data_IF_512649629164
#
_entry.id   IF_512649629164
#
_cell.length_a   1.000
_cell.length_b   1.000
_cell.length_c   1.000
_cell.angle_alpha   90.00
_cell.angle_beta   90.00
_cell.angle_gamma   90.00
#
_symmetry.space_group_name_H-M   'P 1'
#
loop_
_entity.id
_entity.type
_entity.pdbx_description
1 polymer ?
#
# COMPACT_ATOMS: atom_id res chain seq x y z
N UNK A 1 19.38 11.41 -14.56
CA UNK A 1 19.21 9.70 -14.38
C UNK A 1 17.55 9.94 -14.73
N UNK A 2 17.16 9.41 -15.69
CA UNK A 2 15.43 9.46 -15.77
C UNK A 2 15.25 8.43 -15.02
N UNK A 3 14.36 9.11 -13.86
CA UNK A 3 13.32 8.40 -12.45
C UNK A 3 12.67 7.54 -13.17
N UNK A 4 12.75 6.28 -12.52
CA UNK A 4 12.00 5.40 -12.87
C UNK A 4 10.61 5.05 -12.15
N UNK A 5 9.57 5.70 -13.22
CA UNK A 5 8.30 5.39 -12.09
C UNK A 5 8.36 4.36 -12.10
N UNK A 6 8.52 3.40 -11.06
CA UNK A 6 7.92 1.81 -10.44
C UNK A 6 6.82 1.82 -10.19
N UNK A 7 6.21 1.50 -11.44
CA UNK A 7 4.99 0.87 -11.57
C UNK A 7 4.75 -0.10 -10.04
N UNK A 8 4.10 0.39 -9.63
CA UNK A 8 3.33 -0.23 -8.43
C UNK A 8 2.86 -1.09 -8.90
N UNK A 9 2.77 -2.19 -7.79
CA UNK A 9 1.89 -3.38 -8.08
C UNK A 9 0.29 -3.29 -8.16
N UNK A 10 -0.44 -4.16 -8.56
CA UNK A 10 -2.01 -3.73 -8.28
C UNK A 10 -2.11 -3.73 -6.73
N UNK A 11 -1.47 -4.67 -5.89
CA UNK A 11 -1.76 -4.26 -4.41
C UNK A 11 -1.36 -3.44 -4.18
N UNK A 12 -0.22 -2.48 -4.40
CA UNK A 12 0.15 -1.52 -4.17
C UNK A 12 -1.10 -0.14 -4.51
N UNK A 13 -1.41 -0.13 -5.18
CA UNK A 13 -2.12 0.58 -6.06
C UNK A 13 -3.44 0.82 -4.76
N UNK A 14 -4.13 -0.43 -4.55
CA UNK A 14 -4.99 -0.93 -3.51
C UNK A 14 -4.73 -0.70 -2.15
N UNK A 15 -3.94 -0.57 -1.93
CA UNK A 15 -3.09 -0.39 -0.23
C UNK A 15 -3.51 0.93 -0.47
N UNK A 16 -2.27 2.51 -1.11
CA UNK A 16 -2.75 3.62 -1.65
C UNK A 16 -3.91 4.22 -1.03
N UNK A 17 -4.74 3.43 -2.00
CA UNK A 17 -6.24 3.87 -2.29
C UNK A 17 -6.68 3.95 -0.64
N UNK A 18 -6.72 2.80 -0.39
CA UNK A 18 -7.61 3.03 1.25
C UNK A 18 -6.79 3.66 2.02
N UNK A 19 -5.69 3.89 2.31
CA UNK A 19 -4.60 4.66 3.12
C UNK A 19 -5.08 5.79 2.87
N UNK A 20 -4.97 6.61 1.32
CA UNK A 20 -5.41 8.00 0.78
C UNK A 20 -7.04 7.90 1.88
N UNK A 21 -7.88 7.48 1.93
CA UNK A 21 -9.63 7.24 1.98
C UNK A 21 -9.54 7.41 4.04
N UNK A 22 -8.26 6.49 4.69
CA UNK A 22 -8.36 6.48 6.19
C UNK A 22 -7.04 7.33 6.66
N UNK A 23 -6.58 8.66 6.16
CA UNK A 23 -6.32 9.21 6.76
C UNK A 23 -5.74 8.85 8.35
N UNK A 24 -4.69 8.33 8.91
CA UNK A 24 -4.18 8.36 10.38
C UNK A 24 -5.24 7.14 11.16
N UNK A 25 -5.16 6.09 10.24
CA UNK A 25 -6.13 5.04 10.87
C UNK A 25 -4.57 3.51 10.58
N UNK A 26 -4.42 2.92 11.01
CA UNK A 26 -3.53 2.02 10.91
C UNK A 26 -3.81 0.54 9.60
N UNK A 27 -3.57 0.94 8.32
CA UNK A 27 -3.89 -0.12 7.94
C UNK A 27 -3.41 -1.74 7.64
N UNK A 28 -3.79 -2.27 8.42
CA UNK A 28 -3.29 -3.55 8.66
C UNK A 28 -4.00 -4.86 7.26
N UNK A 29 -2.80 -4.93 6.61
CA UNK A 29 -3.06 -5.79 4.87
C UNK A 29 -2.60 -7.21 5.28
N UNK A 30 -3.48 -8.05 5.00
CA UNK A 30 -3.71 -9.36 5.20
C UNK A 30 -2.94 -10.00 4.38
N UNK A 31 -1.80 -10.66 4.46
CA UNK A 31 -1.25 -11.60 3.29
C UNK A 31 -0.83 -12.92 3.77
N UNK A 32 -2.36 -13.60 3.14
CA UNK A 32 -2.13 -14.97 4.09
C UNK A 32 -2.26 -14.83 5.68
N UNK A 33 -1.57 -15.51 6.22
CA UNK A 33 -1.75 -15.59 7.88
C UNK A 33 -1.20 -14.67 8.73
N UNK A 34 -0.40 -13.55 7.78
CA UNK A 34 0.33 -12.50 9.23
C UNK A 34 -0.96 -10.85 8.31
N UNK A 35 -0.68 -9.99 9.07
CA UNK A 35 -1.20 -8.73 8.91
C UNK A 35 0.25 -7.73 8.89
N UNK A 36 0.62 -7.05 7.07
CA UNK A 36 1.47 -6.40 7.39
C UNK A 36 1.23 -5.25 7.15
N UNK A 37 1.82 -4.18 7.90
CA UNK A 37 2.04 -2.61 7.90
C UNK A 37 2.89 -1.83 6.55
N UNK A 38 2.40 -1.37 5.52
CA UNK A 38 3.63 -0.74 5.24
C UNK A 38 3.63 0.72 5.05
N UNK A 39 4.08 0.97 4.28
CA UNK A 39 4.82 2.61 4.85
C UNK A 39 4.05 3.80 3.28
#
# INVERSE_FOLDING_TARGET
>A
MPQKTAKLTPMMERYQEVKRETPGSLLLFRMGDFYELFN
#
